data_IF_220789588933
#
_entry.id   IF_220789588933
#
_cell.length_a   1.000
_cell.length_b   1.000
_cell.length_c   1.000
_cell.angle_alpha   90.00
_cell.angle_beta   90.00
_cell.angle_gamma   90.00
#
_symmetry.space_group_name_H-M   'P 1'
#
loop_
_entity.id
_entity.type
_entity.pdbx_description
1 polymer ?
#
# COMPACT_ATOMS: atom_id res chain seq x y z
N UNK A 1 -38.52 -17.95 -9.47
CA UNK A 1 -37.69 -18.90 -8.53
C UNK A 1 -35.90 -18.66 -8.97
N UNK A 2 -35.75 -18.70 -10.10
CA UNK A 2 -33.94 -18.78 -10.75
C UNK A 2 -33.75 -17.33 -10.80
N UNK A 3 -35.18 -16.39 -10.63
CA UNK A 3 -34.67 -14.77 -10.92
C UNK A 3 -34.14 -14.21 -9.31
N UNK A 4 -34.80 -14.97 -8.54
CA UNK A 4 -34.79 -14.42 -6.82
C UNK A 4 -33.18 -15.42 -6.70
N UNK A 5 -32.53 -16.44 -7.07
CA UNK A 5 -31.84 -17.60 -6.98
C UNK A 5 -30.17 -16.47 -7.54
N UNK A 6 -30.59 -15.88 -8.44
CA UNK A 6 -29.67 -15.15 -9.39
C UNK A 6 -29.34 -13.66 -8.07
N UNK A 7 -30.18 -12.84 -8.62
CA UNK A 7 -30.34 -11.97 -7.08
C UNK A 7 -29.68 -11.98 -5.78
N UNK A 8 -29.85 -12.81 -5.24
CA UNK A 8 -29.22 -13.39 -3.62
C UNK A 8 -27.94 -14.39 -4.16
N UNK A 9 -27.44 -14.42 -4.83
CA UNK A 9 -25.95 -14.42 -5.75
C UNK A 9 -25.22 -13.27 -6.00
N UNK A 10 -26.23 -12.38 -6.47
CA UNK A 10 -25.21 -11.48 -6.69
C UNK A 10 -25.32 -10.47 -5.54
N UNK A 11 -26.28 -10.36 -4.52
CA UNK A 11 -25.92 -9.62 -3.35
C UNK A 11 -24.52 -10.37 -2.39
N UNK A 12 -24.79 -11.47 -2.64
CA UNK A 12 -23.28 -12.00 -1.70
C UNK A 12 -21.91 -12.00 -2.56
N UNK A 13 -22.15 -12.04 -3.52
CA UNK A 13 -20.42 -11.94 -4.35
C UNK A 13 -20.48 -10.11 -3.85
N UNK A 14 -21.67 -9.35 -3.93
CA UNK A 14 -20.93 -8.02 -3.41
C UNK A 14 -20.50 -7.32 -2.26
N UNK A 15 -20.99 -8.60 -1.04
CA UNK A 15 -20.66 -8.39 0.05
C UNK A 15 -19.04 -8.87 0.03
N UNK A 16 -18.93 -9.61 -0.50
CA UNK A 16 -17.07 -10.33 -0.78
C UNK A 16 -16.26 -9.03 -0.86
N UNK A 17 -16.07 -7.83 -1.22
CA UNK A 17 -14.96 -6.74 -1.60
C UNK A 17 -14.92 -6.53 -0.75
N UNK A 18 -14.93 -6.47 0.34
CA UNK A 18 -14.76 -5.46 1.38
C UNK A 18 -13.09 -6.22 2.33
N UNK A 19 -12.26 -6.10 1.66
CA UNK A 19 -10.72 -6.05 2.50
C UNK A 19 -10.52 -5.28 3.79
N UNK A 20 -10.35 -5.77 4.24
CA UNK A 20 -9.94 -4.52 5.70
C UNK A 20 -8.78 -4.55 5.80
N UNK A 21 -8.58 -3.59 5.92
CA UNK A 21 -6.86 -3.01 6.17
C UNK A 21 -7.07 -3.44 7.84
N UNK A 22 -5.49 -3.79 7.76
CA UNK A 22 -4.74 -4.27 9.23
C UNK A 22 -4.16 -2.74 9.77
N UNK A 23 -4.75 -2.44 10.74
CA UNK A 23 -4.52 -1.84 11.51
C UNK A 23 -3.84 -2.10 12.74
N UNK A 24 -2.95 -1.56 13.49
CA UNK A 24 -2.36 -2.14 14.65
C UNK A 24 -1.64 -0.50 15.50
N UNK A 25 -1.86 -0.48 16.63
CA UNK A 25 -1.76 0.60 17.50
C UNK A 25 -1.05 0.44 18.80
N UNK A 26 0.01 0.77 19.55
CA UNK A 26 0.47 0.92 20.56
C UNK A 26 0.82 1.62 21.32
N UNK A 27 0.72 1.58 22.80
CA UNK A 27 0.98 3.12 23.46
C UNK A 27 1.43 3.44 24.98
N UNK A 28 2.17 3.61 25.35
CA UNK A 28 2.09 3.56 27.11
C UNK A 28 1.06 3.86 27.98
N UNK A 29 0.82 2.68 28.56
CA UNK A 29 -0.61 2.71 29.84
C UNK A 29 -0.25 4.13 30.58
N UNK A 30 1.28 4.03 31.11
CA UNK A 30 1.23 5.36 32.12
C UNK A 30 0.92 6.75 31.78
N UNK A 31 1.21 6.89 30.54
CA UNK A 31 1.12 8.41 29.77
C UNK A 31 -0.60 8.82 29.97
N UNK A 32 -0.67 9.98 30.22
CA UNK A 32 -2.03 10.49 30.85
C UNK A 32 -2.14 11.29 29.37
N UNK A 33 -2.56 10.78 28.61
CA UNK A 33 -3.06 11.96 26.99
C UNK A 33 -3.89 13.23 27.37
N UNK A 34 -4.84 12.94 28.77
CA UNK A 34 -5.79 13.98 28.71
C UNK A 34 -4.99 15.57 28.95
N UNK A 35 -3.48 15.55 29.89
CA UNK A 35 -3.00 16.78 29.96
C UNK A 35 -2.29 17.59 29.33
N UNK A 36 -1.81 16.63 27.78
CA UNK A 36 -1.65 17.45 26.46
C UNK A 36 -2.80 18.40 26.02
N UNK A 37 -2.78 19.10 25.39
CA UNK A 37 -3.47 20.35 24.51
C UNK A 37 -3.43 20.87 23.95
N UNK A 38 -2.23 21.07 23.45
CA UNK A 38 -1.46 21.23 22.19
C UNK A 38 -0.31 20.31 20.89
N UNK A 39 -0.79 20.43 19.93
CA UNK A 39 0.05 19.77 19.08
C UNK A 39 0.80 20.26 17.97
N UNK A 40 1.81 19.80 17.43
CA UNK A 40 2.61 19.92 15.54
C UNK A 40 2.81 18.84 15.04
N UNK A 41 3.12 19.01 13.91
CA UNK A 41 3.12 17.86 12.82
C UNK A 41 4.57 17.76 12.31
N UNK A 42 5.65 17.07 12.74
CA UNK A 42 6.85 17.38 12.24
C UNK A 42 6.90 17.15 10.44
N UNK A 43 7.79 18.01 9.76
CA UNK A 43 8.19 17.82 8.59
C UNK A 43 8.23 16.43 7.88
N UNK A 44 7.90 15.77 7.15
CA UNK A 44 7.81 14.85 6.21
C UNK A 44 9.12 14.24 6.33
N UNK A 45 9.40 12.91 5.94
CA UNK A 45 10.60 12.78 6.10
C UNK A 45 11.16 12.35 5.34
N UNK A 46 12.55 12.47 4.56
CA UNK A 46 13.14 12.85 3.38
C UNK A 46 12.92 11.76 2.15
N UNK A 47 13.16 10.80 2.76
CA UNK A 47 13.14 9.11 2.10
C UNK A 47 11.66 8.92 1.05
N UNK A 48 10.39 9.95 1.67
CA UNK A 48 9.09 10.20 1.71
C UNK A 48 8.65 10.95 0.59
N UNK A 49 9.20 11.94 0.99
CA UNK A 49 9.11 13.81 0.19
C UNK A 49 9.65 13.52 -1.53
N UNK A 50 10.02 12.49 -1.75
CA UNK A 50 10.67 11.81 -3.03
C UNK A 50 9.40 11.22 -3.63
N UNK A 51 9.40 10.08 -2.94
CA UNK A 51 8.51 8.65 -3.62
C UNK A 51 6.77 9.24 -3.36
N UNK A 52 6.63 9.83 -2.71
CA UNK A 52 5.13 10.12 -2.37
C UNK A 52 4.41 11.60 -2.73
N UNK A 53 3.49 11.54 -3.88
CA UNK A 53 2.86 12.58 -4.81
C UNK A 53 2.42 13.62 -3.29
N UNK A 54 3.28 15.06 -4.02
CA UNK A 54 2.27 16.23 -2.70
C UNK A 54 1.01 16.36 -2.30
N UNK A 55 -0.01 15.83 -3.07
CA UNK A 55 -1.41 15.43 -3.17
C UNK A 55 -1.69 14.64 -2.09
N UNK A 56 -1.06 13.68 -1.80
CA UNK A 56 -1.33 12.56 -1.25
C UNK A 56 -0.67 12.63 0.51
N UNK A 57 0.60 13.26 0.24
CA UNK A 57 1.07 13.77 1.36
C UNK A 57 0.12 14.92 1.93
N UNK A 58 -0.46 15.89 1.52
CA UNK A 58 -1.57 16.83 1.62
C UNK A 58 -3.13 16.10 2.59
N UNK A 59 -3.57 14.84 1.59
CA UNK A 59 -4.73 14.36 2.27
C UNK A 59 -3.96 13.54 3.61
N UNK A 60 -2.96 13.51 3.63
CA UNK A 60 -2.69 12.64 4.98
C UNK A 60 -2.37 13.47 6.02
N UNK A 61 -1.36 14.95 5.96
CA UNK A 61 -1.30 15.72 6.80
C UNK A 61 -3.07 16.64 7.25
N UNK A 62 -4.19 16.62 6.53
CA UNK A 62 -5.65 16.89 6.36
C UNK A 62 -6.01 15.98 7.27
N UNK A 63 -6.11 14.35 7.07
CA UNK A 63 -6.89 13.84 8.21
C UNK A 63 -6.00 13.60 9.18
N UNK A 64 -4.48 13.88 9.61
CA UNK A 64 -4.37 13.71 10.74
C UNK A 64 -4.72 15.07 11.41
N UNK A 65 -4.96 16.12 11.05
CA UNK A 65 -5.26 17.85 11.74
C UNK A 65 -7.08 17.47 11.28
N UNK A 66 -8.17 16.94 11.13
CA UNK A 66 -8.87 16.18 11.13
C UNK A 66 -9.43 15.61 12.65
N UNK A 67 -8.70 14.69 12.56
CA UNK A 67 -8.53 12.96 13.76
C UNK A 67 -8.06 13.95 14.92
N UNK A 68 -7.39 15.34 14.97
CA UNK A 68 -6.38 15.44 16.30
C UNK A 68 -7.84 16.61 16.76
N UNK A 69 -8.08 18.10 15.48
CA UNK A 69 -8.90 18.91 16.28
C UNK A 69 -10.28 18.23 16.14
N UNK A 70 -10.61 16.96 15.96
CA UNK A 70 -11.82 15.96 16.45
C UNK A 70 -11.54 15.59 18.00
N UNK A 71 -10.74 15.40 18.94
CA UNK A 71 -10.15 15.19 19.36
C UNK A 71 -9.72 16.10 20.85
N UNK A 72 -10.22 17.01 20.20
CA UNK A 72 -10.16 18.64 20.68
C UNK A 72 -8.66 19.37 21.09
N UNK A 73 -7.69 18.99 20.28
CA UNK A 73 -6.21 19.26 20.53
C UNK A 73 -6.43 20.12 19.71
N UNK A 74 -5.19 21.29 20.10
CA UNK A 74 -4.88 22.83 19.12
C UNK A 74 -3.61 22.51 18.38
N UNK A 75 -3.38 22.88 16.96
CA UNK A 75 -2.62 23.11 16.49
C UNK A 75 -1.34 24.42 16.95
N UNK A 76 -0.49 24.22 17.24
CA UNK A 76 0.32 25.42 17.16
C UNK A 76 2.21 25.03 16.51
N UNK A 77 2.87 26.05 16.45
CA UNK A 77 3.45 26.43 14.75
C UNK A 77 5.46 25.67 16.07
N UNK A 78 5.47 26.03 17.47
CA UNK A 78 5.83 26.03 18.31
C UNK A 78 5.51 25.54 19.59
N UNK A 79 6.51 25.23 20.29
CA UNK A 79 6.36 24.90 22.12
C UNK A 79 4.77 24.27 22.13
N UNK A 80 4.70 22.99 21.17
CA UNK A 80 3.75 22.23 21.09
C UNK A 80 3.91 21.58 22.65
N UNK A 81 2.99 20.25 23.51
CA UNK A 81 2.87 19.19 24.00
C UNK A 81 3.03 18.13 23.30
N UNK A 82 2.97 17.84 22.39
CA UNK A 82 2.74 16.60 21.24
C UNK A 82 3.50 16.84 19.87
N UNK A 83 4.29 15.73 19.31
CA UNK A 83 5.07 16.23 18.02
C UNK A 83 4.53 14.67 17.49
N UNK A 84 3.79 15.08 16.21
CA UNK A 84 3.22 13.80 15.25
C UNK A 84 4.04 13.83 14.04
N UNK A 85 4.72 12.43 14.04
CA UNK A 85 5.99 12.06 13.20
C UNK A 85 5.26 10.85 12.40
N UNK A 86 5.24 11.21 10.62
CA UNK A 86 4.77 10.45 10.10
C UNK A 86 6.05 9.94 9.41
N UNK A 87 5.72 8.41 8.83
CA UNK A 87 6.35 7.37 8.03
C UNK A 87 5.68 6.65 7.41
N UNK A 88 6.21 6.20 5.79
CA UNK A 88 5.30 5.95 4.75
C UNK A 88 6.98 4.86 4.63
N UNK A 89 6.32 3.64 4.44
CA UNK A 89 7.41 2.45 3.58
C UNK A 89 6.39 2.32 2.06
N UNK A 90 6.47 2.76 0.93
CA UNK A 90 6.19 1.80 -0.32
C UNK A 90 7.04 0.73 -0.62
N UNK A 91 6.20 -0.33 -1.03
CA UNK A 91 6.74 -2.09 -1.42
C UNK A 91 6.30 -1.54 -3.12
N UNK A 92 7.25 -1.50 -3.89
CA UNK A 92 6.91 -1.79 -5.36
C UNK A 92 6.95 -3.17 -5.44
N UNK A 93 5.54 -3.72 -5.89
CA UNK A 93 5.93 -5.12 -6.17
C UNK A 93 6.09 -4.89 -7.48
N UNK A 94 6.93 -5.29 -8.02
CA UNK A 94 7.26 -5.80 -10.02
C UNK A 94 7.04 -6.32 -10.08
N UNK A 95 5.78 -6.86 -10.28
CA UNK A 95 5.02 -7.75 -11.43
C UNK A 95 5.51 -8.13 -12.68
N UNK A 96 6.92 -8.95 -12.70
CA UNK A 96 7.41 -9.27 -14.16
C UNK A 96 6.44 -9.93 -14.61
N UNK A 97 5.57 -9.49 -15.33
CA UNK A 97 4.63 -10.22 -16.73
C UNK A 97 5.91 -10.78 -17.84
N UNK A 98 6.24 -11.77 -17.44
CA UNK A 98 6.90 -12.80 -18.74
C UNK A 98 6.05 -12.85 -19.67
N UNK A 99 6.17 -11.94 -20.82
CA UNK A 99 5.28 -12.45 -21.64
C UNK A 99 6.01 -13.25 -22.86
N UNK A 100 5.71 -14.44 -22.54
CA UNK A 100 6.18 -15.40 -23.89
C UNK A 100 5.12 -15.02 -24.92
N UNK A 101 5.84 -14.59 -25.54
CA UNK A 101 5.13 -14.37 -27.20
C UNK A 101 5.76 -15.74 -27.60
N UNK A 102 4.43 -16.33 -27.59
CA UNK A 102 4.95 -18.13 -28.40
C UNK A 102 4.12 -17.41 -29.44
N UNK A 103 4.19 -16.68 -30.78
CA UNK A 103 4.03 -16.89 -31.83
C UNK A 103 4.81 -17.74 -32.39
N UNK A 104 5.20 -19.03 -32.52
CA UNK A 104 5.72 -19.91 -33.20
C UNK A 104 4.78 -19.80 -34.68
N UNK A 105 4.81 -19.15 -35.70
CA UNK A 105 4.32 -19.12 -36.78
C UNK A 105 4.62 -20.77 -37.21
N UNK A 106 3.74 -21.59 -37.06
CA UNK A 106 3.43 -22.78 -38.51
C UNK A 106 4.93 -23.36 -38.30
N UNK A 107 4.93 -24.56 -37.31
CA UNK A 107 5.98 -25.76 -37.57
C UNK A 107 6.00 -26.99 -36.22
N UNK A 108 4.53 -27.56 -36.34
CA UNK A 108 5.05 -29.11 -35.81
C UNK A 108 6.30 -29.23 -35.20
N UNK A 109 5.96 -29.09 -33.32
CA UNK A 109 6.95 -29.57 -32.79
C UNK A 109 6.49 -30.63 -31.68
N UNK A 110 6.80 -31.81 -32.41
CA UNK A 110 6.75 -33.25 -32.13
C UNK A 110 7.21 -33.81 -30.84
N UNK A 111 6.96 -34.58 -29.68
CA UNK A 111 7.61 -34.79 -28.89
C UNK A 111 8.93 -34.90 -28.05
N UNK A 112 9.56 -35.32 -26.97
CA UNK A 112 11.03 -35.92 -26.45
C UNK A 112 11.82 -34.65 -25.78
N UNK A 113 11.93 -34.76 -24.88
CA UNK A 113 12.69 -35.69 -24.19
C UNK A 113 14.06 -35.23 -23.73
N UNK A 114 15.13 -35.80 -23.09
CA UNK A 114 16.29 -35.54 -22.38
C UNK A 114 17.24 -35.52 -23.85
N UNK A 115 18.26 -34.72 -23.66
CA UNK A 115 19.31 -34.87 -24.91
C UNK A 115 20.85 -33.62 -24.18
N UNK A 116 21.64 -34.42 -24.04
CA UNK A 116 22.65 -33.86 -23.65
C UNK A 116 23.32 -33.02 -24.68
N UNK A 117 24.46 -31.58 -23.98
CA UNK A 117 25.57 -31.35 -25.23
C UNK A 117 25.61 -30.33 -26.26
N UNK A 118 25.53 -29.56 -25.91
CA UNK A 118 26.49 -28.58 -26.86
C UNK A 118 26.97 -27.51 -26.49
N UNK A 119 28.37 -27.00 -26.53
CA UNK A 119 29.03 -25.67 -26.03
C UNK A 119 28.65 -24.41 -26.96
N UNK A 120 28.28 -23.60 -26.56
CA UNK A 120 28.37 -22.27 -27.51
C UNK A 120 28.70 -21.48 -26.50
N UNK A 121 29.64 -19.91 -26.39
CA UNK A 121 29.81 -19.12 -25.47
C UNK A 121 28.96 -17.89 -25.86
N UNK A 122 28.56 -16.89 -25.44
CA UNK A 122 28.21 -15.63 -25.73
C UNK A 122 27.69 -14.65 -25.00
N UNK A 123 28.85 -14.11 -24.07
CA UNK A 123 29.45 -13.08 -23.17
C UNK A 123 28.76 -12.10 -23.38
N UNK A 124 28.42 -10.92 -22.86
CA UNK A 124 28.36 -9.72 -23.25
C UNK A 124 27.33 -8.76 -22.35
N UNK A 125 27.04 -7.84 -21.40
CA UNK A 125 26.59 -6.70 -20.80
C UNK A 125 25.57 -6.85 -19.65
#
# INVERSE_FOLDING_TARGET
>A
MKKSIILSLGILIALSSCKSTKITSDFDPNTNFTEYKTYFVLPWHEENATSINPFDQKRILNAIHDQMQSRGYKRVESGSDLAISTFMLLNDKEQTSAYLNYYSTNGYGYYGGFGYHSFGAGYGG
#
